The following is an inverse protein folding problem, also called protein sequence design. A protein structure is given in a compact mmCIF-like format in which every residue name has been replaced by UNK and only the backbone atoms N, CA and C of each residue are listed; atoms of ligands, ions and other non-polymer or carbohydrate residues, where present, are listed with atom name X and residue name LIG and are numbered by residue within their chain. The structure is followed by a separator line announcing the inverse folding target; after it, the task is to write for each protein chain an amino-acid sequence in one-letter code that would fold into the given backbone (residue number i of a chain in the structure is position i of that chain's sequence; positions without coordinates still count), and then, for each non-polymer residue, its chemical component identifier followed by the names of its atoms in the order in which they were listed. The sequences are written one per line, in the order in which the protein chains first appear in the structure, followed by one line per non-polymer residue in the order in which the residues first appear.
data_IF_579734137891
#
_entry.id   IF_579734137891
#
_cell.length_a   1.000
_cell.length_b   1.000
_cell.length_c   1.000
_cell.angle_alpha   90.00
_cell.angle_beta   90.00
_cell.angle_gamma   90.00
#
_symmetry.space_group_name_H-M   'P 1'
#
loop_
_entity.id
_entity.type
_entity.pdbx_description
1 polymer ?
#
# COMPACT_ATOMS: atom_id res chain seq x y z
N UNK A 1 36.31 -13.99 -6.34
CA UNK A 1 35.19 -14.51 -7.23
C UNK A 1 34.21 -15.11 -6.11
N UNK A 2 33.13 -14.06 -5.01
CA UNK A 2 31.98 -14.37 -4.99
C UNK A 2 31.48 -13.42 -4.53
N UNK A 3 30.44 -13.04 -6.03
CA UNK A 3 29.71 -11.77 -5.81
C UNK A 3 28.06 -12.31 -5.12
N UNK A 4 28.07 -12.82 -3.81
CA UNK A 4 26.86 -12.94 -3.34
C UNK A 4 26.06 -11.99 -3.74
N UNK A 5 24.94 -12.27 -4.80
CA UNK A 5 23.89 -11.83 -5.10
C UNK A 5 23.23 -11.09 -3.28
N UNK A 6 22.87 -9.90 -3.29
CA UNK A 6 22.34 -9.78 -1.77
C UNK A 6 20.66 -10.69 -1.79
N UNK A 7 20.61 -11.74 -0.82
CA UNK A 7 19.52 -12.44 -0.83
C UNK A 7 18.72 -11.11 -0.52
N UNK A 8 17.51 -10.76 -1.79
CA UNK A 8 16.26 -9.83 -1.39
C UNK A 8 15.83 -10.16 0.05
N UNK A 9 16.13 -9.04 1.12
CA UNK A 9 15.47 -9.56 1.90
C UNK A 9 13.82 -9.10 2.13
N UNK A 10 12.97 -10.13 2.66
CA UNK A 10 11.56 -9.72 2.77
C UNK A 10 11.25 -8.80 3.23
N UNK A 11 10.57 -7.67 3.04
CA UNK A 11 10.37 -6.52 3.48
C UNK A 11 9.23 -6.98 4.53
N UNK A 12 9.35 -6.28 5.85
CA UNK A 12 8.45 -6.63 7.02
C UNK A 12 7.11 -5.98 6.54
N UNK A 13 5.81 -6.27 6.72
CA UNK A 13 4.36 -5.96 6.93
C UNK A 13 4.51 -4.50 6.83
N UNK A 14 5.00 -3.99 8.11
CA UNK A 14 4.89 -2.76 8.92
C UNK A 14 5.54 -1.92 7.88
N UNK A 15 6.61 -1.87 6.69
CA UNK A 15 6.62 -1.05 5.69
C UNK A 15 5.58 -0.83 4.46
N UNK A 16 4.91 -2.14 3.98
CA UNK A 16 3.51 -1.78 3.06
C UNK A 16 2.25 -1.16 4.09
N UNK A 17 2.27 -1.40 5.18
CA UNK A 17 1.40 -0.70 6.07
C UNK A 17 1.66 0.59 6.62
N UNK A 18 2.60 0.92 6.52
CA UNK A 18 3.24 2.40 6.55
C UNK A 18 3.11 3.24 5.20
N UNK A 19 2.97 2.47 3.93
CA UNK A 19 3.22 3.37 2.86
C UNK A 19 1.48 3.54 2.80
N UNK A 20 0.61 2.29 2.62
CA UNK A 20 -0.27 2.26 2.32
C UNK A 20 -1.61 3.35 3.86
N UNK A 21 -0.96 3.11 5.18
CA UNK A 21 -1.56 4.33 6.03
C UNK A 21 -1.26 5.41 5.32
N UNK A 22 -0.19 6.29 4.94
CA UNK A 22 0.50 7.04 4.38
C UNK A 22 -0.87 8.09 3.58
N UNK A 23 -0.57 6.61 2.18
CA UNK A 23 -1.78 7.02 1.40
C UNK A 23 -3.40 7.53 1.42
N UNK A 24 -3.60 6.65 2.96
CA UNK A 24 -4.87 6.73 3.62
C UNK A 24 -5.31 8.05 3.87
N UNK A 25 -3.82 8.69 4.68
CA UNK A 25 -3.90 9.81 5.52
C UNK A 25 -3.99 11.30 4.75
N UNK A 26 -3.14 11.02 3.26
CA UNK A 26 -3.52 12.75 2.69
C UNK A 26 -2.76 11.99 1.26
N UNK A 27 -3.67 12.85 0.60
CA UNK A 27 -3.93 13.05 -0.66
C UNK A 27 -2.49 13.12 -1.62
N UNK A 28 -1.66 14.62 -1.57
CA UNK A 28 -0.02 13.66 -1.52
C UNK A 28 0.97 12.47 -1.47
N UNK A 29 0.53 11.86 -0.46
CA UNK A 29 0.97 10.53 -0.32
C UNK A 29 0.26 9.21 -1.17
N UNK A 30 -0.83 9.10 -1.37
CA UNK A 30 -1.83 8.73 -2.63
C UNK A 30 -1.18 8.98 -3.85
N UNK A 31 -1.52 9.98 -3.91
CA UNK A 31 -0.86 10.69 -5.10
C UNK A 31 0.45 9.71 -5.77
N UNK A 32 1.63 10.16 -4.86
CA UNK A 32 2.71 9.79 -5.41
C UNK A 32 2.85 8.10 -4.66
N UNK A 33 2.18 7.32 -4.01
CA UNK A 33 2.11 6.41 -4.35
C UNK A 33 1.62 4.92 -5.11
N UNK A 34 0.37 5.97 -5.99
CA UNK A 34 -0.03 5.35 -6.98
C UNK A 34 0.64 5.77 -8.62
N UNK A 35 1.50 6.75 -8.22
CA UNK A 35 2.37 6.98 -9.61
C UNK A 35 3.28 6.29 -9.42
N UNK A 36 3.90 5.92 -8.30
CA UNK A 36 5.28 4.95 -8.40
C UNK A 36 5.38 3.27 -8.15
N UNK A 37 4.09 2.84 -7.92
CA UNK A 37 3.58 1.82 -7.25
C UNK A 37 2.39 1.20 -7.79
N UNK A 38 2.37 -0.36 -8.45
CA UNK A 38 1.48 -1.05 -8.80
C UNK A 38 0.70 -2.01 -7.85
N UNK A 39 -0.18 -2.80 -7.87
CA UNK A 39 -0.68 -3.80 -6.96
C UNK A 39 0.09 -5.13 -6.35
N UNK A 40 0.96 -5.10 -8.13
CA UNK A 40 1.96 -6.67 -8.00
C UNK A 40 3.37 -6.24 -6.56
N UNK A 41 3.33 -4.51 -6.81
CA UNK A 41 4.69 -4.60 -5.77
C UNK A 41 4.47 -5.32 -4.51
N UNK A 42 3.27 -5.25 -3.83
CA UNK A 42 3.15 -5.34 -2.35
C UNK A 42 3.28 -6.88 -2.31
N UNK A 43 3.51 -7.51 -0.90
CA UNK A 43 3.60 -8.92 -0.79
C UNK A 43 2.51 -9.59 -0.06
N UNK A 44 2.05 -8.89 0.55
CA UNK A 44 0.70 -9.49 1.22
C UNK A 44 -1.13 -8.99 0.44
N UNK A 45 -1.62 -10.32 0.26
CA UNK A 45 -2.86 -10.03 -0.81
C UNK A 45 -3.59 -9.32 -0.23
N UNK A 46 -3.99 -8.95 1.28
CA UNK A 46 -4.67 -7.59 1.72
C UNK A 46 -3.92 -6.58 1.20
N UNK A 47 -2.74 -6.21 1.08
CA UNK A 47 -2.41 -4.53 0.62
C UNK A 47 -2.38 -4.82 -0.82
N UNK A 48 -2.28 -6.05 -1.54
CA UNK A 48 -2.59 -5.71 -2.83
C UNK A 48 -4.33 -5.12 -2.93
N UNK A 49 -5.11 -6.00 -2.38
CA UNK A 49 -6.25 -5.82 -2.88
C UNK A 49 -6.77 -4.13 -1.95
N UNK A 50 -6.47 -3.97 -1.17
CA UNK A 50 -6.34 -2.39 -0.68
C UNK A 50 -6.01 -1.44 -1.13
N UNK A 51 -4.54 -1.65 -1.71
CA UNK A 51 -4.21 -0.61 -2.95
C UNK A 51 -4.73 -0.47 -4.19
N UNK A 52 -5.99 -1.37 -4.79
CA UNK A 52 -5.75 -1.72 -5.88
C UNK A 52 -7.80 -0.96 -6.07
N UNK A 53 -7.93 -0.90 -4.44
CA UNK A 53 -9.31 -0.04 -4.17
C UNK A 53 -8.91 1.42 -4.03
N UNK A 54 -7.68 2.17 -3.78
CA UNK A 54 -7.32 3.34 -3.34
C UNK A 54 -6.89 3.94 -4.86
N UNK A 55 -6.39 2.89 -5.69
CA UNK A 55 -6.25 2.82 -7.68
C UNK A 55 -7.77 3.02 -8.03
N UNK A 56 -8.67 2.43 -7.91
CA UNK A 56 -9.80 2.47 -8.64
C UNK A 56 -10.82 3.70 -7.86
N UNK A 57 -10.51 3.87 -6.56
CA UNK A 57 -11.67 5.73 -5.99
C UNK A 57 -10.94 6.62 -6.87
N UNK A 58 -9.89 6.65 -6.78
CA UNK A 58 -9.03 7.67 -6.87
C UNK A 58 -9.24 7.89 -8.95
N UNK A 59 -8.91 6.74 -9.81
CA UNK A 59 -9.12 7.35 -11.37
C UNK A 59 -10.28 7.35 -11.64
N UNK A 60 -11.77 7.04 -10.63
CA UNK A 60 -13.16 6.96 -10.99
C UNK A 60 -13.36 8.44 -10.34
N UNK A 61 -12.15 9.40 -9.91
CA UNK A 61 -12.28 10.81 -8.98
C UNK A 61 -13.01 10.75 -7.84
N UNK A 62 -13.22 9.56 -7.11
CA UNK A 62 -13.78 9.23 -6.12
C UNK A 62 -12.86 9.47 -4.92
N UNK A 63 -13.17 10.83 -3.82
CA UNK A 63 -12.33 11.16 -2.69
C UNK A 63 -11.76 9.51 -1.90
N UNK A 64 -10.46 9.71 -1.63
CA UNK A 64 -10.01 8.33 -0.73
C UNK A 64 -10.24 8.27 0.33
N UNK A 65 -11.87 7.88 0.95
CA UNK A 65 -11.60 8.29 2.79
C UNK A 65 -12.15 6.81 3.03
N UNK A 66 -11.68 6.65 4.49
CA UNK A 66 -11.66 5.06 5.07
C UNK A 66 -13.20 4.58 4.86
N UNK A 67 -14.48 5.47 4.95
CA UNK A 67 -15.54 5.00 4.91
C UNK A 67 -15.91 4.43 3.39
N UNK A 68 -15.53 5.48 2.68
CA UNK A 68 -15.79 4.97 1.03
C UNK A 68 -14.90 3.70 0.80
N UNK A 69 -13.77 3.51 1.26
CA UNK A 69 -12.53 2.82 0.88
C UNK A 69 -13.22 1.21 1.28
N UNK A 70 -14.19 1.34 3.08
CA UNK A 70 -14.58 0.35 3.17
C UNK A 70 -15.62 -0.22 2.35
N UNK A 71 -16.32 0.79 2.41
CA UNK A 71 -17.51 0.32 1.05
C UNK A 71 -17.28 0.05 0.52
N UNK A 72 -16.37 -0.23 -0.71
CA UNK A 72 -15.73 -0.16 -2.29
C UNK A 72 -15.18 -1.38 -1.83
N UNK A 73 -14.59 -1.85 -0.49
CA UNK A 73 -13.65 -3.27 -0.35
C UNK A 73 -15.41 -4.11 0.28
N UNK A 74 -16.35 -3.51 0.45
CA UNK A 74 -17.78 -4.53 0.72
C UNK A 74 -18.00 -4.71 -1.14
N UNK A 75 -18.36 -4.16 -1.72
CA UNK A 75 -19.13 -4.51 -3.00
C UNK A 75 -18.12 -5.25 -3.72
N UNK A 76 -16.66 -5.55 -3.76
CA UNK A 76 -15.78 -6.39 -4.08
C UNK A 76 -15.13 -7.41 -3.61
N UNK A 77 -16.26 -8.03 -2.30
CA UNK A 77 -16.15 -8.57 -1.33
C UNK A 77 -14.99 -9.05 -0.49
N UNK A 78 -13.89 -7.98 -0.52
CA UNK A 78 -12.59 -7.77 -0.42
C UNK A 78 -12.36 -7.13 0.82
N UNK A 79 -13.09 -6.73 1.74
CA UNK A 79 -13.21 -6.31 2.93
C UNK A 79 -12.96 -7.31 3.57
N UNK A 80 -13.68 -8.25 4.00
CA UNK A 80 -13.33 -9.55 5.19
C UNK A 80 -11.20 -10.09 4.54
N UNK A 81 -11.21 -10.01 3.64
CA UNK A 81 -10.16 -10.70 3.00
C UNK A 81 -8.58 -9.26 3.32
N UNK A 82 -9.11 -8.09 3.73
CA UNK A 82 -8.33 -7.13 4.48
C UNK A 82 -7.97 -6.93 5.47
N UNK A 83 -8.86 -7.88 6.12
CA UNK A 83 -8.91 -8.04 7.60
C UNK A 83 -9.95 -7.00 8.58
N UNK A 84 -10.93 -6.42 7.65
CA UNK A 84 -11.94 -5.95 8.01
C UNK A 84 -12.08 -4.42 7.95
N UNK A 85 -13.20 -3.65 8.61
CA UNK A 85 -12.73 -2.09 8.85
C UNK A 85 -11.88 -1.34 9.52
N UNK A 86 -11.83 -2.20 10.55
CA UNK A 86 -11.14 -2.37 11.73
C UNK A 86 -9.40 -2.17 11.22
N UNK A 87 -8.70 -2.52 10.23
CA UNK A 87 -7.76 -2.81 9.94
C UNK A 87 -7.39 -1.50 9.00
N UNK A 88 -8.36 -1.21 7.72
CA UNK A 88 -8.25 -0.06 6.99
C UNK A 88 -8.18 1.09 8.04
N UNK A 89 -9.03 1.05 8.85
CA UNK A 89 -8.84 2.19 10.32
C UNK A 89 -7.48 2.41 11.00
N UNK A 90 -7.13 1.32 11.43
CA UNK A 90 -5.71 1.40 12.24
C UNK A 90 -4.64 1.79 11.09
N UNK A 91 -4.76 1.53 9.47
CA UNK A 91 -3.71 2.28 9.28
C UNK A 91 -3.80 3.36 9.03
N UNK A 92 -4.93 3.69 8.55
CA UNK A 92 -5.60 5.65 8.35
C UNK A 92 -4.86 6.38 10.00
N UNK A 93 -5.12 5.64 10.69
CA UNK A 93 -5.11 6.19 12.37
C UNK A 93 -3.53 6.21 12.43
N UNK A 94 -2.75 5.23 11.78
CA UNK A 94 -1.19 5.21 12.26
C UNK A 94 -0.35 4.56 11.30
N UNK A 95 -0.65 5.68 10.35
CA UNK A 95 0.47 5.49 9.10
C UNK A 95 2.10 5.68 9.68
N UNK A 96 2.35 6.14 10.17
CA UNK A 96 3.52 5.96 11.06
C UNK A 96 4.45 7.66 10.25
N UNK A 97 5.74 7.52 10.84
CA UNK A 97 6.27 9.17 10.71
C UNK A 97 6.64 9.59 8.73
N UNK A 98 5.73 10.21 8.61
CA UNK A 98 5.86 10.88 6.84
C UNK A 98 7.06 11.01 6.29
N UNK A 99 8.22 11.58 7.42
CA UNK A 99 9.36 11.30 7.01
C UNK A 99 9.98 10.26 6.16
N UNK A 100 9.23 8.95 6.64
CA UNK A 100 9.69 8.12 6.00
C UNK A 100 9.33 7.15 4.94
N UNK A 101 8.45 7.73 4.57
CA UNK A 101 7.56 7.38 3.32
C UNK A 101 7.91 6.94 2.18
N UNK A 102 8.83 7.99 1.68
CA UNK A 102 9.73 8.26 0.80
C UNK A 102 10.92 6.99 0.40
N UNK A 103 11.60 6.33 1.70
CA UNK A 103 12.39 5.45 2.62
C UNK A 103 11.79 3.92 2.03
N UNK A 104 10.65 3.87 2.45
CA UNK A 104 9.42 2.70 2.30
C UNK A 104 8.99 2.48 0.99
N UNK A 105 8.69 3.79 0.44
CA UNK A 105 7.77 3.69 -0.90
C UNK A 105 9.11 3.11 -2.00
N UNK A 106 10.47 3.44 -1.94
CA UNK A 106 11.33 3.07 -2.75
C UNK A 106 12.15 1.89 -2.28
N UNK A 107 11.79 1.35 -1.19
CA UNK A 107 11.92 0.15 -0.88
C UNK A 107 10.95 -0.98 -1.73
N UNK A 108 10.04 -0.62 -1.74
CA UNK A 108 8.60 -1.32 -2.56
C UNK A 108 9.29 -1.56 -4.05
N UNK A 109 9.61 -0.31 -4.51
CA UNK A 109 10.20 -0.09 -5.70
C UNK A 109 11.85 -0.97 -6.34
N UNK A 110 12.20 -0.53 -5.51
CA UNK A 110 13.64 -1.55 -5.82
C UNK A 110 13.68 -3.07 -5.74
N UNK A 111 12.87 -3.54 -4.60
CA UNK A 111 12.26 -5.19 -4.73
C UNK A 111 11.85 -5.46 -6.71
N UNK A 112 10.79 -4.60 -7.40
CA UNK A 112 10.48 -5.17 -8.37
C UNK A 112 11.46 -5.33 -9.79
N UNK A 113 12.49 -3.81 -9.51
CA UNK A 113 14.07 -3.70 -10.15
C UNK A 113 14.43 -5.59 -10.64
N UNK A 114 14.47 -6.18 -9.00
CA UNK A 114 15.22 -7.51 -9.09
C UNK A 114 14.75 -8.50 -9.21
N UNK A 115 13.73 -8.55 -9.65
CA UNK A 115 12.42 -9.52 -9.61
C UNK A 115 12.38 -9.98 -11.66
N UNK A 116 12.42 -8.78 -12.31
CA UNK A 116 13.06 -9.17 -13.74
C UNK A 116 14.89 -9.25 -14.11
#
# INVERSE_FOLDING_TARGET
MINSRPAIVPLPKESEMMVLGCMLSNTEYLDSGLESLLQDDFNFPEHRILFKVLENLHESGIPVDTHLVCNKLKDVEGLKSVGGAAYVLTLAMYPGPSAHFEYYLDQLIDRKTKQN
#
